data_IF_479411595201
#
_entry.id   IF_479411595201
#
_cell.length_a   1.000
_cell.length_b   1.000
_cell.length_c   1.000
_cell.angle_alpha   90.00
_cell.angle_beta   90.00
_cell.angle_gamma   90.00
#
_symmetry.space_group_name_H-M   'P 1'
#
loop_
_entity.id
_entity.type
_entity.pdbx_description
1 polymer ?
#
# COMPACT_ATOMS: atom_id res chain seq x y z
N UNK A 1 -2.59 15.00 0.60
CA UNK A 1 -3.48 13.63 -0.49
C UNK A 1 -3.44 12.81 1.01
N UNK A 2 -4.44 12.46 1.25
CA UNK A 2 -5.09 11.38 1.77
C UNK A 2 -5.11 10.28 1.67
N UNK A 3 -3.58 9.35 1.57
CA UNK A 3 -3.14 8.10 0.50
C UNK A 3 -3.93 6.95 1.82
N UNK A 4 -5.37 6.54 1.59
CA UNK A 4 -5.84 5.67 1.98
C UNK A 4 -5.12 4.36 1.42
N UNK A 5 -4.29 3.37 2.52
CA UNK A 5 -3.84 2.41 2.42
C UNK A 5 -4.76 0.56 1.93
N UNK A 6 -6.15 1.61 2.77
CA UNK A 6 -7.12 0.74 1.99
C UNK A 6 -8.36 0.87 1.23
N UNK A 7 -8.59 0.24 0.08
CA UNK A 7 -9.90 0.30 -0.80
C UNK A 7 -11.40 -0.10 0.18
N UNK A 8 -12.41 -0.20 0.25
CA UNK A 8 -13.61 -1.12 0.67
C UNK A 8 -14.27 -1.05 -0.73
N UNK A 9 -14.63 -2.24 -1.28
CA UNK A 9 -15.42 -2.79 -2.44
C UNK A 9 -16.39 -3.71 -1.96
N UNK A 10 -17.96 -3.30 -1.47
CA UNK A 10 -18.64 -3.68 -0.72
C UNK A 10 -18.40 -4.84 0.11
N UNK A 11 -18.02 -5.87 0.36
CA UNK A 11 -17.36 -7.10 1.39
C UNK A 11 -16.63 -6.69 1.41
N UNK A 12 -15.44 -6.35 0.47
CA UNK A 12 -13.79 -6.97 -0.13
C UNK A 12 -13.34 -5.52 0.77
N UNK A 13 -11.91 -5.97 1.06
CA UNK A 13 -10.89 -5.07 1.46
C UNK A 13 -9.65 -5.13 0.38
N UNK A 14 -9.81 -4.30 -0.31
CA UNK A 14 -8.27 -3.99 -1.45
C UNK A 14 -7.29 -3.37 -1.46
N UNK A 15 -6.35 -3.08 -2.53
CA UNK A 15 -5.26 -2.20 -2.15
C UNK A 15 -4.81 -1.56 -3.21
N UNK A 16 -4.73 -0.85 -3.97
CA UNK A 16 -4.27 -0.15 -5.07
C UNK A 16 -2.61 -0.15 -5.09
N UNK A 17 -2.22 -0.97 -5.88
CA UNK A 17 -0.53 -1.12 -6.28
C UNK A 17 -0.35 -0.95 -7.42
N UNK A 18 0.18 0.40 -7.95
CA UNK A 18 0.42 0.63 -9.29
C UNK A 18 -1.02 0.75 -10.10
N UNK A 19 -1.95 1.60 -9.58
CA UNK A 19 -2.95 1.20 -10.66
C UNK A 19 -3.83 0.28 -10.82
N UNK A 20 -3.17 -0.52 -10.22
CA UNK A 20 -3.86 -1.88 -10.15
C UNK A 20 -4.58 -2.32 -8.89
N UNK A 21 -6.12 -2.61 -8.96
CA UNK A 21 -7.05 -3.06 -7.59
C UNK A 21 -6.40 -4.64 -7.35
N UNK A 22 -5.69 -4.99 -6.10
CA UNK A 22 -5.88 -5.88 -6.02
C UNK A 22 -6.32 -6.52 -4.42
N UNK A 23 -6.91 -7.55 -4.22
CA UNK A 23 -8.35 -7.81 -3.25
C UNK A 23 -7.55 -9.14 -2.25
N UNK A 24 -6.55 -9.73 -3.25
CA UNK A 24 -5.88 -10.85 -2.28
C UNK A 24 -5.72 -10.50 -0.78
N UNK A 25 -6.18 -11.36 -0.13
CA UNK A 25 -6.17 -11.24 1.40
C UNK A 25 -4.73 -10.92 2.35
N UNK A 26 -3.71 -12.13 1.48
CA UNK A 26 -2.31 -11.99 2.00
C UNK A 26 -1.63 -10.91 1.44
N UNK A 27 -2.09 -10.11 0.18
CA UNK A 27 -1.36 -9.24 -0.13
C UNK A 27 -1.80 -7.89 0.31
N UNK A 28 -2.90 -7.75 0.91
CA UNK A 28 -3.67 -6.40 0.89
C UNK A 28 -2.88 -6.73 2.40
N UNK A 29 -3.35 -7.66 3.80
CA UNK A 29 -2.11 -7.45 4.97
C UNK A 29 -1.01 -6.91 4.71
N UNK A 30 -0.35 -7.46 3.95
CA UNK A 30 1.17 -7.35 3.81
C UNK A 30 1.08 -6.08 3.37
N UNK A 31 0.53 -5.47 2.36
CA UNK A 31 0.84 -4.03 1.44
C UNK A 31 0.38 -3.29 2.74
N UNK A 32 -1.09 -3.31 3.14
CA UNK A 32 -1.55 -2.78 4.01
C UNK A 32 -0.78 -2.05 5.38
N UNK A 33 -0.90 -3.44 6.26
CA UNK A 33 0.35 -3.01 7.10
C UNK A 33 1.10 -2.33 7.19
N UNK A 34 2.49 -2.05 6.24
CA UNK A 34 3.23 -1.63 5.63
C UNK A 34 2.94 -0.24 5.13
N UNK A 35 1.72 -0.07 4.43
CA UNK A 35 1.57 1.38 4.03
C UNK A 35 0.80 2.10 5.44
N UNK A 36 0.27 1.77 5.79
CA UNK A 36 -0.35 2.27 7.61
C UNK A 36 1.68 2.65 8.94
N UNK A 37 2.17 1.35 8.72
CA UNK A 37 3.62 1.93 9.12
C UNK A 37 4.19 2.97 8.54
N UNK A 38 4.15 3.02 7.34
CA UNK A 38 4.87 4.19 6.43
C UNK A 38 4.36 5.31 6.91
N UNK A 39 2.81 5.56 6.82
CA UNK A 39 1.97 6.67 7.15
C UNK A 39 2.15 7.07 8.54
N UNK A 40 2.40 5.95 9.17
CA UNK A 40 2.52 6.83 10.93
C UNK A 40 4.22 7.24 11.05
N UNK A 41 4.75 7.22 10.04
CA UNK A 41 6.26 7.85 10.22
C UNK A 41 7.54 6.43 9.96
N UNK A 42 7.11 5.19 10.39
CA UNK A 42 7.78 4.25 10.34
C UNK A 42 8.90 4.42 8.70
N UNK A 43 10.05 4.75 8.25
CA UNK A 43 10.98 5.25 7.26
C UNK A 43 11.15 3.72 6.72
N UNK A 44 10.93 2.83 7.75
CA UNK A 44 11.78 1.38 7.14
C UNK A 44 10.73 0.69 6.04
N UNK A 45 9.63 0.49 7.20
CA UNK A 45 8.04 0.23 6.35
C UNK A 45 7.98 0.96 5.45
N UNK A 46 8.08 2.45 4.94
CA UNK A 46 8.47 3.05 3.75
C UNK A 46 9.00 2.64 2.81
N UNK A 47 10.56 1.92 2.94
CA UNK A 47 11.52 1.92 1.95
C UNK A 47 11.18 0.30 1.60
N UNK A 48 10.70 -0.11 3.07
CA UNK A 48 10.20 -1.89 2.58
C UNK A 48 9.00 -1.83 1.75
N UNK A 49 8.15 -0.89 1.79
CA UNK A 49 6.38 -1.08 0.87
C UNK A 49 6.95 -0.85 -0.59
N UNK A 50 7.92 0.30 -0.69
CA UNK A 50 8.41 0.87 -2.30
C UNK A 50 9.15 0.11 -2.90
N UNK A 51 9.96 -1.03 -2.40
CA UNK A 51 11.14 -1.73 -2.74
C UNK A 51 10.32 -3.07 -3.29
N UNK A 52 8.99 -3.62 -2.21
CA UNK A 52 8.36 -4.72 -2.78
C UNK A 52 7.08 -4.13 -3.43
N UNK A 53 6.27 -3.14 -3.53
CA UNK A 53 5.02 -2.93 -4.12
C UNK A 53 5.37 -1.65 -4.88
N UNK A 54 6.58 -0.77 -4.45
CA UNK A 54 6.91 0.20 -5.16
C UNK A 54 7.38 0.13 -7.03
N UNK A 55 6.24 0.85 -7.34
CA UNK A 55 6.74 1.11 -9.19
C UNK A 55 7.39 1.83 -9.77
N UNK A 56 8.52 1.67 -10.81
CA UNK A 56 9.15 2.06 -11.07
C UNK A 56 8.35 3.35 -11.98
N UNK A 57 8.84 4.62 -11.50
CA UNK A 57 7.75 6.00 -11.90
C UNK A 57 7.00 7.09 -10.90
N UNK A 58 6.82 6.11 -9.66
CA UNK A 58 5.94 6.66 -8.94
C UNK A 58 6.69 7.53 -8.08
N UNK A 59 7.66 8.39 -7.84
CA UNK A 59 8.53 9.19 -7.05
C UNK A 59 8.22 10.81 -6.92
N UNK A 60 7.74 11.28 -6.11
CA UNK A 60 7.89 12.31 -5.80
C UNK A 60 8.22 12.21 -4.06
N UNK A 61 9.71 12.42 -3.73
CA UNK A 61 9.87 12.46 -2.70
C UNK A 61 9.01 13.50 -1.68
#
# INVERSE_FOLDING_TARGET
MNVECYIKLSDRTCVEICGSLVCDELTVSDYGSLCERCKSGDGRACMTLFSRYGCDGVTPW
#
